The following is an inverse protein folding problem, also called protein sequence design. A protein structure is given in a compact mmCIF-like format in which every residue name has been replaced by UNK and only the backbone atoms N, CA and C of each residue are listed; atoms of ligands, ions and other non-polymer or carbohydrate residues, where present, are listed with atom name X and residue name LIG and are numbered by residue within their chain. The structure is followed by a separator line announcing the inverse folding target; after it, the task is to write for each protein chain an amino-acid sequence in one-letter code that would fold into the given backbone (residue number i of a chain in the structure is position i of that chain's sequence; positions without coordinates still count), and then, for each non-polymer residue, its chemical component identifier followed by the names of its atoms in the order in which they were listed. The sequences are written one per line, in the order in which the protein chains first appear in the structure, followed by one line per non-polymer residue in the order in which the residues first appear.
data_IF_286745236644
#
_entry.id   IF_286745236644
#
_cell.length_a   1.000
_cell.length_b   1.000
_cell.length_c   1.000
_cell.angle_alpha   90.00
_cell.angle_beta   90.00
_cell.angle_gamma   90.00
#
_symmetry.space_group_name_H-M   'P 1'
#
loop_
_entity.id
_entity.type
_entity.pdbx_description
1 polymer ?
#
# COMPACT_ATOMS: atom_id res chain seq x y z
N UNK A 1 8.38 -19.66 -14.20
CA UNK A 1 7.66 -18.76 -13.49
C UNK A 1 7.82 -17.35 -13.90
N UNK A 2 7.40 -16.51 -14.76
CA UNK A 2 7.70 -15.05 -14.90
C UNK A 2 8.04 -14.66 -13.01
N UNK A 3 8.50 -13.93 -12.61
CA UNK A 3 8.53 -13.08 -11.13
C UNK A 3 8.10 -11.94 -11.66
N UNK A 4 7.46 -11.15 -11.03
CA UNK A 4 7.21 -10.00 -11.70
C UNK A 4 7.77 -8.81 -10.80
N UNK A 5 8.28 -7.45 -10.67
CA UNK A 5 8.90 -6.95 -10.66
C UNK A 5 8.26 -5.92 -8.85
N UNK A 6 8.71 -5.12 -8.03
CA UNK A 6 7.55 -4.56 -7.03
C UNK A 6 6.96 -3.37 -7.34
N UNK A 7 7.58 -3.10 -8.73
CA UNK A 7 6.84 -2.08 -9.44
C UNK A 7 5.64 -2.50 -10.07
N UNK A 8 5.63 -3.57 -10.68
CA UNK A 8 4.19 -4.58 -11.48
C UNK A 8 3.54 -4.32 -10.58
N UNK A 9 3.59 -4.93 -9.30
CA UNK A 9 3.37 -5.54 -7.75
C UNK A 9 2.36 -4.52 -7.45
N UNK A 10 2.90 -2.85 -7.19
CA UNK A 10 2.65 -1.53 -6.51
C UNK A 10 1.92 -1.48 -7.30
N UNK A 11 1.81 -0.91 -8.85
CA UNK A 11 1.00 -0.51 -9.87
C UNK A 11 0.06 -1.25 -10.07
N UNK A 12 0.03 -2.63 -9.94
CA UNK A 12 -1.30 -3.08 -9.59
C UNK A 12 -2.44 -2.82 -8.38
N UNK A 13 -1.58 -3.15 -7.48
CA UNK A 13 -2.04 -2.54 -6.10
C UNK A 13 -2.66 -1.04 -6.12
N UNK A 14 -1.93 -0.12 -6.41
CA UNK A 14 -2.58 1.46 -6.63
C UNK A 14 -3.75 1.25 -7.57
N UNK A 15 -3.76 0.82 -8.88
CA UNK A 15 -4.45 0.72 -9.59
C UNK A 15 -5.85 1.17 -9.10
N UNK A 16 -6.01 0.26 -7.30
CA UNK A 16 -7.42 -0.13 -6.59
C UNK A 16 -7.19 0.81 -5.92
N UNK A 17 -6.22 0.89 -5.05
CA UNK A 17 -5.72 1.90 -3.82
C UNK A 17 -4.68 2.83 -4.29
N UNK A 18 -5.28 4.04 -4.72
CA UNK A 18 -4.31 4.92 -5.60
C UNK A 18 -3.75 5.38 -4.14
N UNK A 19 -2.66 6.19 -4.07
CA UNK A 19 -1.49 6.88 -2.93
C UNK A 19 -2.24 8.37 -2.80
N UNK A 20 -2.90 9.12 -3.41
CA UNK A 20 -3.96 10.37 -3.44
C UNK A 20 -5.11 9.96 -2.09
N UNK A 21 -5.52 8.43 -2.03
CA UNK A 21 -6.76 8.50 -1.15
C UNK A 21 -6.38 8.82 0.27
N UNK A 22 -4.86 8.79 0.78
CA UNK A 22 -3.87 8.92 1.75
C UNK A 22 -4.48 10.43 2.49
N UNK A 23 -4.48 10.30 3.80
CA UNK A 23 -4.72 11.53 4.42
C UNK A 23 -3.18 12.37 4.45
N UNK A 24 -3.57 13.46 4.10
CA UNK A 24 -2.59 14.84 3.97
C UNK A 24 -1.33 14.59 4.68
N UNK A 25 -0.36 14.38 4.59
CA UNK A 25 0.89 14.31 5.30
C UNK A 25 1.38 12.63 5.45
N UNK A 26 0.39 11.83 5.22
CA UNK A 26 0.29 10.59 5.59
C UNK A 26 1.36 9.96 4.68
N UNK A 27 2.48 8.94 5.20
CA UNK A 27 3.54 8.56 4.14
C UNK A 27 3.63 7.17 3.84
N UNK A 28 2.29 7.04 2.78
CA UNK A 28 2.42 5.67 2.31
C UNK A 28 3.05 5.60 0.93
N UNK A 29 3.40 4.38 0.78
CA UNK A 29 3.86 3.96 -0.57
C UNK A 29 5.25 3.38 0.04
N UNK A 30 6.17 3.01 -0.70
CA UNK A 30 7.84 2.66 -0.74
C UNK A 30 8.76 3.17 0.78
N UNK A 31 8.75 2.50 1.23
CA UNK A 31 9.67 3.31 2.53
C UNK A 31 11.03 2.79 2.98
N UNK A 32 11.58 1.86 2.03
CA UNK A 32 12.65 0.75 2.05
C UNK A 32 12.73 -0.11 1.02
N UNK A 33 14.03 -0.01 0.49
CA UNK A 33 14.88 -1.08 -0.43
C UNK A 33 14.10 -0.77 -1.76
N UNK A 34 14.09 -1.85 -2.65
CA UNK A 34 14.27 -1.52 -4.79
C UNK A 34 13.00 -2.18 -5.13
N UNK A 35 12.18 -1.41 -5.66
CA UNK A 35 11.14 -2.19 -6.52
C UNK A 35 11.56 -2.91 -7.56
N UNK A 36 12.66 -2.11 -8.03
CA UNK A 36 13.00 -2.80 -9.53
C UNK A 36 13.33 -4.37 -9.44
N UNK A 37 13.84 -4.57 -8.09
CA UNK A 37 13.93 -5.86 -7.41
C UNK A 37 12.71 -7.54 -7.88
N UNK A 38 12.95 -8.32 -8.50
CA UNK A 38 11.54 -9.21 -8.44
C UNK A 38 11.37 -9.81 -7.46
N UNK A 39 9.75 -9.83 -7.27
CA UNK A 39 8.93 -10.38 -5.62
C UNK A 39 8.20 -11.57 -6.22
N UNK A 40 8.53 -12.55 -5.48
CA UNK A 40 7.95 -13.81 -5.47
C UNK A 40 7.36 -14.16 -3.99
N UNK A 41 7.92 -13.90 -2.96
CA UNK A 41 7.51 -14.13 -1.83
C UNK A 41 6.95 -12.66 -0.71
N UNK A 42 5.78 -12.39 -0.28
CA UNK A 42 5.48 -11.72 0.13
C UNK A 42 5.15 -11.62 1.68
N UNK A 43 5.57 -10.81 2.78
CA UNK A 43 4.40 -10.95 3.89
C UNK A 43 4.23 -9.86 4.21
N UNK A 44 2.24 -10.23 4.08
CA UNK A 44 1.58 -8.57 4.82
C UNK A 44 1.65 -9.06 6.50
N UNK A 45 1.73 -7.79 6.85
CA UNK A 45 1.64 -7.31 8.46
C UNK A 45 0.89 -6.16 8.67
N UNK A 46 -0.22 -5.78 9.65
CA UNK A 46 0.09 -5.13 10.74
C UNK A 46 1.36 -3.85 10.70
N UNK A 47 2.24 -3.88 11.67
CA UNK A 47 3.30 -3.74 11.90
C UNK A 47 4.75 -4.08 11.62
N UNK A 48 5.66 -3.31 11.54
CA UNK A 48 6.59 -3.63 11.11
C UNK A 48 7.56 -3.64 12.05
N UNK A 49 7.20 -4.68 12.85
CA UNK A 49 8.61 -4.81 14.51
C UNK A 49 9.66 -5.98 14.29
N UNK A 50 10.68 -6.55 15.31
CA UNK A 50 11.70 -6.83 15.14
C UNK A 50 11.11 -8.15 15.01
N UNK A 51 10.07 -9.06 15.48
CA UNK A 51 9.69 -10.20 15.26
C UNK A 51 8.98 -10.98 13.71
N UNK A 52 8.51 -9.56 12.79
CA UNK A 52 8.08 -9.52 11.49
C UNK A 52 9.29 -9.68 10.69
N UNK A 53 10.48 -8.91 10.99
CA UNK A 53 10.92 -8.83 10.29
C UNK A 53 12.06 -10.25 10.31
N UNK A 54 12.35 -10.84 11.40
CA UNK A 54 13.29 -12.38 11.55
C UNK A 54 12.53 -13.42 11.11
N UNK A 55 11.07 -13.08 11.18
CA UNK A 55 10.01 -14.24 10.53
C UNK A 55 10.16 -14.00 8.53
N UNK A 56 10.35 -12.84 8.29
CA UNK A 56 10.74 -12.41 6.57
C UNK A 56 11.86 -12.86 6.62
N UNK A 57 12.85 -12.92 6.88
CA UNK A 57 14.04 -13.13 6.95
C UNK A 57 14.34 -14.80 7.06
N UNK A 58 13.72 -15.18 7.63
CA UNK A 58 13.56 -16.98 7.84
C UNK A 58 13.11 -17.69 6.91
N UNK A 59 11.67 -16.86 6.30
CA UNK A 59 11.11 -17.33 5.36
C UNK A 59 11.36 -17.00 3.63
N UNK A 60 12.36 -15.96 3.68
CA UNK A 60 12.89 -15.48 2.93
C UNK A 60 12.24 -14.97 1.59
N UNK A 61 11.27 -13.84 2.48
CA UNK A 61 10.26 -12.86 1.82
C UNK A 61 11.54 -12.21 1.31
N UNK A 62 10.86 -11.89 -0.30
CA UNK A 62 11.22 -10.68 -0.99
C UNK A 62 11.04 -9.15 -0.70
N UNK A 63 9.46 -8.88 0.28
CA UNK A 63 9.02 -7.88 -0.09
C UNK A 63 8.28 -8.10 1.36
N UNK A 64 7.63 -6.77 2.49
CA UNK A 64 7.07 -6.85 3.01
C UNK A 64 6.07 -5.73 2.51
N UNK A 65 4.40 -6.16 2.64
CA UNK A 65 3.21 -5.52 2.73
C UNK A 65 2.56 -5.04 4.20
N UNK A 66 3.02 -3.31 4.56
CA UNK A 66 2.27 -2.80 6.06
C UNK A 66 1.22 -2.16 5.88
N UNK A 67 0.29 -2.66 6.86
CA UNK A 67 -0.77 -1.43 7.03
C UNK A 67 0.04 -0.07 7.69
N UNK A 68 0.76 -0.06 8.75
CA UNK A 68 1.09 0.99 9.02
C UNK A 68 2.60 1.50 8.92
N UNK A 69 2.70 2.09 8.47
CA UNK A 69 4.23 2.91 7.49
C UNK A 69 5.41 2.35 9.11
N UNK A 70 6.68 1.96 8.33
CA UNK A 70 7.74 2.03 9.64
C UNK A 70 8.59 3.26 9.33
N UNK A 71 8.20 4.18 8.58
CA UNK A 71 9.02 5.18 8.87
C UNK A 71 8.11 7.21 8.74
N UNK A 72 7.31 6.76 10.29
CA UNK A 72 6.47 8.13 9.81
C UNK A 72 7.31 9.25 10.03
N UNK A 73 8.19 9.82 10.15
CA UNK A 73 8.74 11.17 10.75
C UNK A 73 10.36 10.52 9.75
N UNK A 74 10.44 11.43 8.37
CA UNK A 74 12.18 11.54 8.09
C UNK A 74 13.32 10.94 9.11
N UNK A 75 14.16 10.09 8.43
CA UNK A 75 15.12 9.65 9.27
C UNK A 75 15.96 10.93 9.16
N UNK A 76 16.41 11.09 10.49
CA UNK A 76 17.85 12.51 10.68
C UNK A 76 19.20 11.95 10.76
N UNK A 77 19.12 10.17 10.45
CA UNK A 77 20.34 9.56 10.44
C UNK A 77 20.26 8.25 10.47
N UNK A 78 21.50 7.18 10.14
CA UNK A 78 21.12 5.67 10.11
C UNK A 78 21.75 5.42 11.41
N UNK A 79 22.28 5.73 11.94
CA UNK A 79 22.81 5.26 13.52
C UNK A 79 22.09 3.76 14.01
N UNK A 80 22.87 3.05 13.68
CA UNK A 80 22.79 1.53 13.85
C UNK A 80 23.11 0.86 15.13
N UNK A 81 23.26 1.66 16.63
CA UNK A 81 23.03 1.61 17.70
C UNK A 81 21.56 1.92 18.13
N UNK A 82 20.74 2.60 17.53
CA UNK A 82 19.14 2.91 17.76
C UNK A 82 18.63 1.28 17.34
N UNK A 83 18.01 1.08 17.60
CA UNK A 83 17.14 -0.58 17.56
C UNK A 83 16.34 -0.31 16.35
N UNK A 84 15.63 0.70 16.00
CA UNK A 84 14.51 1.09 14.78
C UNK A 84 15.49 1.04 13.66
N UNK A 85 16.27 2.23 13.71
CA UNK A 85 17.16 2.17 12.93
C UNK A 85 17.84 1.08 12.01
N UNK A 86 18.57 0.11 13.44
CA UNK A 86 19.21 -0.70 13.05
C UNK A 86 18.17 -2.30 12.06
N UNK A 87 16.59 -2.00 12.37
CA UNK A 87 15.55 -2.80 12.22
C UNK A 87 15.67 -2.48 10.66
N UNK A 88 15.69 -1.04 10.17
CA UNK A 88 15.94 -0.62 8.60
C UNK A 88 16.77 -1.14 8.01
N UNK A 89 18.19 -1.10 8.78
CA UNK A 89 19.34 -1.30 7.87
C UNK A 89 19.45 -3.11 7.86
N UNK A 90 18.67 -3.27 8.59
CA UNK A 90 18.60 -5.21 8.51
C UNK A 90 17.81 -6.07 7.41
N UNK A 91 16.93 -5.28 7.00
CA UNK A 91 15.99 -5.33 5.90
C UNK A 91 16.58 -5.18 4.47
N UNK A 92 17.04 -4.20 4.70
CA UNK A 92 18.07 -3.19 3.13
C UNK A 92 19.11 -4.42 3.12
N UNK A 93 19.79 -4.87 4.08
CA UNK A 93 20.86 -6.13 3.82
C UNK A 93 20.13 -7.70 3.11
N UNK A 94 19.30 -7.55 3.90
CA UNK A 94 18.89 -9.18 3.30
C UNK A 94 17.87 -8.84 2.16
N UNK A 95 17.61 -7.42 1.37
CA UNK A 95 17.31 -6.98 -0.20
C UNK A 95 15.67 -7.11 0.31
N UNK A 96 15.27 -7.01 1.38
CA UNK A 96 13.58 -6.99 1.63
C UNK A 96 12.98 -5.62 1.15
N UNK A 97 12.30 -5.09 0.51
CA UNK A 97 11.05 -3.79 0.05
C UNK A 97 10.22 -3.86 1.37
N UNK A 98 10.17 -2.31 1.53
CA UNK A 98 8.65 -2.55 2.31
C UNK A 98 7.92 -1.56 2.14
N UNK A 99 6.56 -1.39 1.51
CA UNK A 99 5.94 -0.64 1.16
C UNK A 99 4.97 -0.74 2.25
N UNK A 100 4.20 0.51 2.19
CA UNK A 100 2.83 0.80 3.23
C UNK A 100 1.79 1.61 2.50
N UNK A 101 0.39 0.81 3.16
CA UNK A 101 -0.90 1.31 2.62
C UNK A 101 -1.36 1.66 3.83
N UNK A 102 -1.59 2.58 4.16
CA UNK A 102 -2.37 3.33 5.40
C UNK A 102 -3.48 3.64 5.07
N UNK A 103 -3.42 4.90 5.24
CA UNK A 103 -4.63 5.69 5.37
C UNK A 103 -5.42 5.68 3.77
N UNK A 104 -4.49 5.64 2.94
CA UNK A 104 -5.33 5.10 1.44
C UNK A 104 -5.70 3.89 1.10
N UNK A 105 -5.48 3.29 2.24
CA UNK A 105 -6.59 1.49 1.92
C UNK A 105 -7.53 1.89 2.67
N UNK A 106 -7.64 2.64 4.15
CA UNK A 106 -8.73 2.73 4.97
C UNK A 106 -9.92 3.94 3.86
N UNK A 107 -9.66 4.52 3.34
CA UNK A 107 -10.40 5.38 2.38
C UNK A 107 -10.58 4.75 1.18
N UNK A 108 -10.27 3.84 0.66
CA UNK A 108 -10.27 3.46 -0.62
C UNK A 108 -11.76 2.51 -0.56
N UNK A 109 -12.74 2.52 -1.59
CA UNK A 109 -13.67 1.43 -1.71
C UNK A 109 -13.33 0.21 -1.94
N UNK A 110 -14.07 -0.78 -1.12
CA UNK A 110 -13.52 -2.12 -1.27
C UNK A 110 -12.06 -2.28 -0.48
N UNK A 111 -11.91 -0.89 0.60
CA UNK A 111 -10.84 -1.15 1.16
C UNK A 111 -10.89 -1.76 2.50
N UNK A 112 -9.82 -1.63 3.56
CA UNK A 112 -9.99 -1.93 5.50
C UNK A 112 -11.37 -1.97 6.02
N UNK A 113 -11.85 -0.37 5.59
CA UNK A 113 -13.40 -0.41 6.45
C UNK A 113 -14.69 -1.57 6.11
N UNK A 114 -14.54 -1.37 4.55
CA UNK A 114 -15.69 -2.43 3.76
C UNK A 114 -15.21 -4.00 4.52
N UNK A 115 -13.97 -4.37 4.46
CA UNK A 115 -13.53 -5.39 4.77
C UNK A 115 -13.78 -6.13 6.23
N UNK A 116 -13.36 -4.69 7.35
CA UNK A 116 -13.58 -5.15 9.11
C UNK A 116 -15.45 -5.14 9.31
N UNK A 117 -16.54 -4.06 8.28
CA UNK A 117 -17.79 -4.36 8.42
C UNK A 117 -18.22 -5.86 7.53
N UNK A 118 -17.54 -6.30 6.69
CA UNK A 118 -18.08 -8.07 6.02
C UNK A 118 -17.75 -8.84 7.07
N UNK A 119 -16.33 -8.55 7.95
CA UNK A 119 -16.13 -9.71 8.61
C UNK A 119 -16.66 -10.11 9.63
N UNK A 120 -17.78 -8.53 10.54
CA UNK A 120 -18.04 -8.05 11.75
C UNK A 120 -19.62 -8.61 11.24
N UNK A 121 -19.79 -8.74 10.03
CA UNK A 121 -21.55 -9.11 8.78
C UNK A 121 -22.26 -7.72 9.32
N UNK A 122 -21.84 -6.64 9.30
CA UNK A 122 -22.29 -5.30 9.74
C UNK A 122 -23.91 -5.40 8.51
N UNK A 123 -24.62 -4.78 8.01
CA UNK A 123 -25.54 -4.19 7.31
C UNK A 123 -25.86 -3.01 7.18
N UNK A 124 -26.63 -2.52 6.30
CA UNK A 124 -26.48 -1.25 5.59
C UNK A 124 -25.66 0.34 6.33
N UNK A 125 -24.47 -0.68 5.71
CA UNK A 125 -22.90 0.19 6.05
C UNK A 125 -23.38 1.63 5.36
N UNK A 126 -22.87 2.82 5.75
CA UNK A 126 -22.84 3.69 5.18
C UNK A 126 -21.83 4.81 5.48
N UNK A 127 -21.15 5.78 4.05
CA UNK A 127 -20.05 6.51 4.66
C UNK A 127 -20.24 7.55 5.54
N UNK A 128 -19.46 7.47 6.91
CA UNK A 128 -19.17 8.38 7.67
C UNK A 128 -19.07 10.08 7.66
N UNK A 129 -18.37 10.40 6.48
CA UNK A 129 -17.33 11.27 6.31
C UNK A 129 -16.86 11.42 5.07
N UNK A 130 -16.32 12.37 3.86
CA UNK A 130 -16.16 12.13 2.94
C UNK A 130 -14.96 12.80 3.24
N UNK A 131 -14.24 12.20 3.11
CA UNK A 131 -12.62 12.13 3.11
C UNK A 131 -11.49 13.08 1.47
N UNK A 132 -12.54 12.31 0.59
CA UNK A 132 -11.79 12.75 -0.74
C UNK A 132 -12.70 12.95 -1.70
N UNK A 133 -12.72 14.18 -2.56
CA UNK A 133 -13.52 14.47 -3.93
C UNK A 133 -12.37 15.04 -4.85
N UNK A 134 -12.78 13.80 -6.29
CA UNK A 134 -12.60 14.18 -7.35
C UNK A 134 -13.61 14.76 -8.31
N UNK A 135 -13.16 15.85 -8.77
CA UNK A 135 -13.76 16.81 -9.88
C UNK A 135 -13.98 15.97 -11.10
N UNK A 136 -15.33 16.08 -11.21
CA UNK A 136 -15.54 15.50 -12.74
C UNK A 136 -16.33 15.74 -13.58
N UNK A 137 -16.10 16.26 -15.34
CA UNK A 137 -16.67 17.13 -16.01
C UNK A 137 -17.77 15.92 -17.35
N UNK A 138 -18.83 16.21 -17.00
CA UNK A 138 -19.93 15.14 -18.10
C UNK A 138 -19.50 16.34 -19.10
N UNK A 139 -19.33 15.45 -20.35
CA UNK A 139 -19.34 15.90 -21.63
C UNK A 139 -20.43 14.77 -22.15
N UNK A 140 -21.09 15.64 -23.00
CA UNK A 140 -21.96 15.24 -23.42
C UNK A 140 -22.01 15.43 -25.04
N UNK A 141 -22.18 14.18 -26.03
CA UNK A 141 -22.23 14.80 -27.44
C UNK A 141 -23.65 14.21 -28.05
N UNK A 142 -23.85 14.90 -29.18
CA UNK A 142 -24.89 14.45 -29.84
C UNK A 142 -24.50 13.78 -31.10
N UNK A 143 -24.48 12.60 -31.55
CA UNK A 143 -24.56 11.72 -32.69
C UNK A 143 -25.72 11.57 -33.03
N UNK A 144 -25.59 11.15 -34.28
CA UNK A 144 -26.74 10.93 -35.15
C UNK A 144 -27.10 9.25 -35.05
N UNK A 145 -27.86 8.56 -34.74
CA UNK A 145 -28.61 7.42 -34.57
C UNK A 145 -28.00 6.75 -35.15
N UNK A 146 -27.35 6.51 -36.33
CA UNK A 146 -26.94 5.43 -37.37
C UNK A 146 -25.28 5.08 -36.63
N UNK A 147 -24.69 6.09 -35.83
CA UNK A 147 -23.41 6.10 -35.37
C UNK A 147 -23.40 5.70 -33.59
N UNK A 148 -24.74 5.98 -33.62
CA UNK A 148 -25.06 5.23 -31.28
C UNK A 148 -24.45 3.82 -31.27
N UNK A 149 -24.40 3.07 -32.19
CA UNK A 149 -23.88 1.10 -31.91
C UNK A 149 -22.37 0.77 -32.54
N UNK A 150 -21.74 1.81 -32.63
CA UNK A 150 -19.76 1.68 -33.15
C UNK A 150 -19.36 1.65 -31.81
#
# INVERSE_FOLDING_TARGET
MTSITGYEFIELFESHVPTWLAEDGDPVGLHLGDLSRPVRRILVTLDVRPEVIQEAIDKKADFIFSHHPPIYRPLKNLDVSDKQTKMYVDLLKHDISVYAAHTNLDNANNGMNDWLSEALGLLDVEIMDVTKRVPVKKISVCVPNAECNR
#
